data_IF_922973515492
#
_entry.id   IF_922973515492
#
_cell.length_a   1.000
_cell.length_b   1.000
_cell.length_c   1.000
_cell.angle_alpha   90.00
_cell.angle_beta   90.00
_cell.angle_gamma   90.00
#
_symmetry.space_group_name_H-M   'P 1'
#
loop_
_entity.id
_entity.type
_entity.pdbx_description
1 polymer ?
#
# COMPACT_ATOMS: atom_id res chain seq x y z
N UNK A 1 4.40 3.54 15.07
CA UNK A 1 4.89 2.24 14.44
C UNK A 1 4.25 1.05 15.48
N UNK A 2 3.14 0.23 14.96
CA UNK A 2 2.62 -0.80 15.62
C UNK A 2 3.61 -1.75 16.06
N UNK A 3 3.57 -2.45 16.91
CA UNK A 3 4.18 -3.55 17.68
C UNK A 3 4.26 -4.54 16.28
N UNK A 4 5.37 -5.33 16.53
CA UNK A 4 5.53 -6.46 15.48
C UNK A 4 5.29 -6.57 14.16
N UNK A 5 5.31 -5.12 13.68
CA UNK A 5 4.77 -4.52 12.24
C UNK A 5 6.43 -4.31 11.58
N UNK A 6 6.42 -3.87 9.89
CA UNK A 6 7.55 -3.71 9.43
C UNK A 6 7.13 -2.04 8.41
N UNK A 7 7.54 -1.62 8.71
CA UNK A 7 7.23 0.24 7.25
C UNK A 7 7.89 -0.74 6.23
N UNK A 8 7.00 -0.72 5.32
CA UNK A 8 7.52 -0.88 3.58
C UNK A 8 6.70 0.07 3.07
N UNK A 9 7.83 0.68 2.08
CA UNK A 9 7.53 1.46 1.03
C UNK A 9 6.87 1.10 -0.18
N UNK A 10 5.24 0.86 -0.33
CA UNK A 10 4.58 0.83 -1.75
C UNK A 10 4.58 1.97 -2.51
N UNK A 11 4.88 1.77 -3.49
CA UNK A 11 4.54 2.26 -5.26
C UNK A 11 2.62 2.09 -5.53
N UNK A 12 2.27 2.58 -5.73
CA UNK A 12 0.63 2.61 -6.33
C UNK A 12 1.54 2.59 -7.47
N UNK A 13 -0.28 1.78 -8.31
CA UNK A 13 0.58 1.59 -10.14
C UNK A 13 -0.23 3.00 -10.43
N UNK A 14 -1.15 4.08 -9.91
CA UNK A 14 -1.64 4.70 -9.93
C UNK A 14 -1.22 6.12 -9.32
N UNK A 15 -0.06 6.81 -9.71
CA UNK A 15 0.23 7.80 -8.16
C UNK A 15 -0.53 9.12 -8.01
N UNK A 16 -1.33 8.80 -8.50
CA UNK A 16 -2.21 10.24 -8.42
C UNK A 16 -3.29 10.05 -6.97
N UNK A 17 -3.72 8.82 -7.20
CA UNK A 17 -4.41 7.92 -5.89
C UNK A 17 -3.97 8.49 -4.93
N UNK A 18 -2.31 8.80 -4.62
CA UNK A 18 -1.91 9.22 -3.26
C UNK A 18 -2.37 10.76 -2.88
N UNK A 19 -2.82 11.46 -3.52
CA UNK A 19 -3.14 12.36 -2.99
C UNK A 19 -4.83 12.00 -1.98
N UNK A 20 -4.90 11.38 -2.53
CA UNK A 20 -6.52 10.67 -1.25
C UNK A 20 -6.06 10.41 -0.09
N UNK A 21 -4.87 9.84 0.40
CA UNK A 21 -4.26 9.20 1.07
C UNK A 21 -3.56 9.99 2.56
N UNK A 22 -3.51 9.50 3.61
CA UNK A 22 -3.09 10.41 4.93
C UNK A 22 -2.51 9.55 5.75
N UNK A 23 -1.52 10.06 6.13
CA UNK A 23 -1.03 9.40 7.35
C UNK A 23 -2.10 8.72 8.86
N UNK A 24 -1.88 7.80 8.83
CA UNK A 24 -3.20 7.41 10.00
C UNK A 24 -4.54 6.86 9.27
N UNK A 25 -4.58 6.74 7.65
CA UNK A 25 -5.48 5.95 6.93
C UNK A 25 -5.42 4.27 7.17
N UNK A 26 -6.23 3.22 7.09
CA UNK A 26 -5.93 2.25 6.88
C UNK A 26 -6.69 1.59 5.45
N UNK A 27 -5.81 0.47 4.76
CA UNK A 27 -6.16 0.20 3.96
C UNK A 27 -5.84 -1.23 3.38
N UNK A 28 -6.44 -1.44 2.43
CA UNK A 28 -6.47 -3.09 1.71
C UNK A 28 -5.44 -2.96 0.64
N UNK A 29 -4.48 -3.61 0.64
CA UNK A 29 -3.30 -3.63 -0.46
C UNK A 29 -3.55 -5.02 -1.43
N UNK A 30 -3.36 -4.16 -2.60
CA UNK A 30 -3.72 -5.58 -3.64
C UNK A 30 -2.50 -5.55 -4.87
N UNK A 31 -2.41 -6.78 -4.77
CA UNK A 31 -0.98 -6.77 -6.05
C UNK A 31 -2.27 -6.57 -7.34
N UNK A 32 -1.31 -5.64 -8.26
CA UNK A 32 -1.64 -5.52 -9.59
C UNK A 32 -1.56 -6.71 -10.45
N UNK A 33 -2.19 -7.93 -11.23
CA UNK A 33 -1.60 -8.54 -12.37
C UNK A 33 -2.76 -8.10 -13.65
N UNK A 34 -1.92 -8.40 -15.13
CA UNK A 34 -2.61 -8.05 -16.27
C UNK A 34 -4.41 -8.92 -16.32
N UNK A 35 -4.64 -9.97 -15.40
CA UNK A 35 -5.96 -10.04 -15.46
C UNK A 35 -6.97 -9.39 -14.60
N UNK A 36 -6.60 -8.68 -13.60
CA UNK A 36 -7.14 -7.58 -13.41
C UNK A 36 -8.24 -7.84 -12.08
N UNK A 37 -8.20 -9.46 -11.76
CA UNK A 37 -8.95 -10.76 -11.16
C UNK A 37 -8.24 -10.01 -10.21
N UNK A 38 -9.60 -10.27 -9.02
CA UNK A 38 -9.97 -10.22 -7.54
C UNK A 38 -8.99 -11.16 -6.58
N UNK A 39 -8.16 -10.86 -6.58
CA UNK A 39 -6.81 -11.63 -6.16
C UNK A 39 -7.16 -11.03 -4.32
N UNK A 40 -6.92 -11.97 -3.48
CA UNK A 40 -6.95 -11.84 -2.05
C UNK A 40 -5.85 -10.55 -1.90
N UNK A 41 -6.68 -9.42 -0.81
CA UNK A 41 -5.36 -8.54 -0.50
C UNK A 41 -4.20 -9.23 0.05
N UNK A 42 -2.96 -8.76 0.06
CA UNK A 42 -1.42 -8.64 0.34
C UNK A 42 -1.55 -8.85 1.50
N UNK A 43 -2.17 -7.00 1.76
CA UNK A 43 -2.64 -6.75 3.55
C UNK A 43 -3.60 -6.24 3.70
N UNK A 44 -4.52 -6.58 4.93
CA UNK A 44 -5.95 -6.20 5.26
C UNK A 44 -5.48 -5.39 6.19
N UNK A 45 -6.67 -3.51 6.47
CA UNK A 45 -6.61 -2.92 7.12
C UNK A 45 -4.86 -2.04 7.75
N UNK A 46 -4.13 -2.02 6.65
CA UNK A 46 -2.51 -1.93 6.55
C UNK A 46 -2.29 -0.13 6.99
N UNK A 47 -1.85 0.15 7.84
CA UNK A 47 -2.09 1.46 8.50
C UNK A 47 -0.99 2.42 7.89
N UNK A 48 -1.11 3.56 7.24
CA UNK A 48 -0.33 4.67 6.72
C UNK A 48 0.09 5.25 7.28
N UNK A 49 1.79 4.86 7.43
CA UNK A 49 2.53 5.12 8.27
C UNK A 49 2.79 6.91 7.78
N UNK A 50 2.69 7.15 6.45
CA UNK A 50 3.53 8.10 5.74
C UNK A 50 3.09 7.91 4.48
N UNK A 51 2.82 9.02 3.64
CA UNK A 51 2.90 9.13 1.99
C UNK A 51 4.16 10.23 1.49
N UNK A 52 4.82 9.60 1.11
CA UNK A 52 5.83 10.50 0.63
C UNK A 52 5.43 10.86 -1.34
N UNK A 53 6.26 12.02 -1.48
CA UNK A 53 6.27 12.85 -2.54
C UNK A 53 4.69 13.06 -2.58
N UNK A 54 4.59 14.12 -1.63
CA UNK A 54 3.27 15.10 -1.56
C UNK A 54 3.35 16.27 -2.83
N UNK A 55 4.36 16.51 -3.54
CA UNK A 55 4.90 17.14 -4.67
C UNK A 55 5.22 16.71 -6.11
N UNK A 56 5.46 15.26 -5.81
CA UNK A 56 5.70 14.30 -7.28
C UNK A 56 5.57 13.18 -6.66
N UNK A 57 4.19 12.76 -7.07
CA UNK A 57 3.67 11.04 -7.08
C UNK A 57 4.24 10.48 -7.83
N UNK A 58 5.04 10.66 -8.94
CA UNK A 58 5.46 9.74 -9.55
C UNK A 58 6.82 9.26 -9.07
N UNK A 59 7.52 10.06 -8.39
CA UNK A 59 8.92 9.63 -7.23
C UNK A 59 8.06 9.10 -5.99
N UNK A 60 6.60 9.38 -5.54
CA UNK A 60 6.40 9.03 -4.85
C UNK A 60 5.87 7.96 -4.12
N UNK A 61 5.28 7.46 -2.73
CA UNK A 61 4.57 6.23 -2.45
C UNK A 61 3.52 5.84 -0.89
N UNK A 62 3.36 4.95 -0.33
CA UNK A 62 3.08 4.78 0.36
C UNK A 62 3.85 4.30 1.76
N UNK A 63 4.21 4.26 2.72
CA UNK A 63 4.52 3.70 3.63
C UNK A 63 3.68 3.00 4.78
N UNK A 64 3.30 1.28 4.37
CA UNK A 64 2.66 1.01 5.29
C UNK A 64 3.45 0.51 6.26
N UNK A 65 2.47 -0.05 7.53
CA UNK A 65 2.66 -0.63 8.65
C UNK A 65 2.12 -2.08 8.13
N UNK A 66 3.34 -3.13 7.98
CA UNK A 66 2.88 -4.46 7.37
C UNK A 66 3.36 -5.19 8.47
N UNK A 67 2.78 -6.63 8.68
CA UNK A 67 3.32 -7.85 9.75
C UNK A 67 4.71 -8.25 8.70
N UNK A 68 5.09 -8.82 9.63
CA UNK A 68 6.28 -9.58 8.78
C UNK A 68 6.06 -10.74 7.06
N UNK A 69 4.79 -11.12 7.19
CA UNK A 69 4.61 -12.16 6.54
C UNK A 69 3.74 -11.56 5.27
N UNK A 70 3.01 -10.10 5.58
CA UNK A 70 2.66 -9.16 4.75
C UNK A 70 3.43 -8.74 3.65
N UNK A 71 4.50 -8.30 4.74
CA UNK A 71 6.04 -7.73 3.92
C UNK A 71 6.67 -8.32 2.61
N UNK A 72 6.99 -9.89 3.31
CA UNK A 72 7.28 -10.45 2.77
C UNK A 72 6.63 -11.42 1.27
N UNK A 73 5.20 -11.19 1.05
CA UNK A 73 4.89 -11.18 0.16
C UNK A 73 4.75 -9.82 -0.85
N UNK A 74 4.80 -8.31 -0.18
CA UNK A 74 5.32 -7.51 -1.14
C UNK A 74 6.50 -7.35 -2.13
N UNK A 75 7.53 -7.98 -1.13
CA UNK A 75 9.07 -8.67 -2.09
C UNK A 75 8.88 -9.25 -3.14
N UNK A 76 7.69 -10.19 -3.42
CA UNK A 76 7.63 -10.64 -4.97
C UNK A 76 7.59 -9.39 -6.18
N UNK A 77 7.82 -8.73 -7.10
CA UNK A 77 8.10 -7.99 -7.91
C UNK A 77 6.30 -7.73 -8.26
N UNK A 78 5.70 -6.91 -7.84
CA UNK A 78 4.60 -6.60 -9.04
C UNK A 78 4.66 -6.04 -10.49
N UNK A 79 4.41 -6.52 -10.96
CA UNK A 79 4.42 -6.45 -12.25
C UNK A 79 3.80 -4.49 -12.87
N UNK A 80 2.92 -4.71 -12.00
CA UNK A 80 1.78 -3.75 -12.41
C UNK A 80 1.76 -2.68 -11.07
N UNK A 81 2.66 -2.58 -10.42
CA UNK A 81 2.45 -2.10 -8.86
C UNK A 81 1.05 -2.59 -8.53
N UNK A 82 0.95 -1.63 -7.62
CA UNK A 82 -0.37 -1.97 -5.94
C UNK A 82 -1.31 -1.06 -6.57
N UNK A 83 -2.34 -1.35 -6.12
CA UNK A 83 -3.69 -0.53 -5.60
C UNK A 83 -4.23 -0.77 -4.41
N UNK A 84 -4.93 0.09 -3.78
CA UNK A 84 -5.45 0.17 -2.32
C UNK A 84 -7.07 0.25 -2.13
N UNK A 85 -7.56 0.22 -1.58
CA UNK A 85 -8.92 0.25 -1.09
C UNK A 85 -8.81 1.08 0.53
N UNK A 86 -9.66 2.16 0.33
CA UNK A 86 -9.32 2.99 2.22
C UNK A 86 -10.87 2.35 2.94
N UNK A 87 -10.27 2.18 3.99
CA UNK A 87 -11.40 1.55 4.78
C UNK A 87 -11.73 2.87 5.66
N UNK A 88 -13.20 2.99 5.48
CA UNK A 88 -13.78 4.36 5.95
C UNK A 88 -13.76 3.69 8.18
N UNK A 89 -13.53 2.48 8.67
CA UNK A 89 -13.75 2.48 9.62
C UNK A 89 -12.15 2.24 10.47
N UNK A 90 -10.97 2.81 9.94
CA UNK A 90 -10.35 2.74 10.28
C UNK A 90 -10.25 3.13 12.04
#
# INVERSE_FOLDING_TARGET
MPAGTLGVPIRLAEPAALRLLRPGDHVDLFRLTEAGQDSPPVAKAALVLDVTGADDPATGGLLLALTPSEAERTMTAAEHGYAVQIRPDG
#
